data_IF_373637131954
#
_entry.id   IF_373637131954
#
_cell.length_a   1.000
_cell.length_b   1.000
_cell.length_c   1.000
_cell.angle_alpha   90.00
_cell.angle_beta   90.00
_cell.angle_gamma   90.00
#
_symmetry.space_group_name_H-M   'P 1'
#
loop_
_entity.id
_entity.type
_entity.pdbx_description
1 polymer ?
#
# COMPACT_ATOMS: atom_id res chain seq x y z
N UNK A 1 -20.58 7.87 -7.56
CA UNK A 1 -19.72 8.88 -7.66
C UNK A 1 -19.37 9.11 -6.03
N UNK A 2 -18.43 8.55 -5.56
CA UNK A 2 -17.99 8.76 -3.81
C UNK A 2 -17.15 9.97 -3.58
N UNK A 3 -17.91 10.85 -3.21
CA UNK A 3 -17.56 12.75 -2.62
C UNK A 3 -16.21 11.79 -1.75
N UNK A 4 -14.73 12.61 -2.28
CA UNK A 4 -13.56 11.66 -1.63
C UNK A 4 -14.03 12.77 -0.42
N UNK A 5 -14.18 12.25 0.60
CA UNK A 5 -14.16 12.91 2.11
C UNK A 5 -13.36 14.08 2.70
N UNK A 6 -12.21 14.18 1.73
CA UNK A 6 -11.01 15.13 2.34
C UNK A 6 -11.27 16.58 1.80
N UNK A 7 -12.20 16.86 0.81
CA UNK A 7 -12.88 18.00 1.04
C UNK A 7 -13.67 18.47 2.05
N UNK A 8 -14.30 17.78 2.62
CA UNK A 8 -15.12 18.45 3.60
C UNK A 8 -14.35 18.90 4.68
N UNK A 9 -13.18 18.99 5.02
CA UNK A 9 -11.82 19.75 5.84
C UNK A 9 -11.29 20.39 4.93
N UNK A 10 -10.94 21.89 6.09
CA UNK A 10 -9.83 22.90 4.84
C UNK A 10 -8.68 22.33 4.86
N UNK A 11 -7.77 22.59 3.91
CA UNK A 11 -6.60 22.28 3.04
C UNK A 11 -5.20 22.06 4.21
N UNK A 12 -5.50 22.69 5.40
CA UNK A 12 -4.02 22.97 6.07
C UNK A 12 -4.50 21.49 6.96
N UNK A 13 -5.99 20.97 7.11
CA UNK A 13 -5.50 19.72 8.42
C UNK A 13 -4.96 18.39 7.05
N UNK A 14 -5.26 18.05 5.25
CA UNK A 14 -4.44 17.29 4.85
C UNK A 14 -2.80 17.97 4.60
N UNK A 15 -2.63 18.77 4.43
CA UNK A 15 -1.58 19.10 4.74
C UNK A 15 -0.51 19.02 5.68
N UNK A 16 -1.22 18.62 6.80
CA UNK A 16 -0.36 18.78 7.77
C UNK A 16 0.05 17.89 8.33
N UNK A 17 -1.32 16.74 8.11
CA UNK A 17 -1.07 14.96 7.88
C UNK A 17 -0.09 14.33 7.05
N UNK A 18 -0.19 14.81 5.64
CA UNK A 18 1.29 14.55 4.69
C UNK A 18 2.65 14.64 5.28
N UNK A 19 2.37 15.97 6.02
CA UNK A 19 4.19 16.96 6.48
C UNK A 19 4.58 16.15 7.66
N UNK A 20 3.90 15.23 8.60
CA UNK A 20 4.04 14.96 9.64
C UNK A 20 4.50 13.63 9.95
N UNK A 21 4.02 13.14 8.62
CA UNK A 21 3.81 11.63 8.09
C UNK A 21 5.34 11.17 8.58
N UNK A 22 5.46 9.87 8.31
CA UNK A 22 6.75 9.07 8.39
C UNK A 22 6.84 8.78 6.49
N UNK A 23 8.20 9.66 5.86
CA UNK A 23 7.93 9.45 4.36
C UNK A 23 7.94 8.34 4.01
N UNK A 24 7.90 8.50 2.47
CA UNK A 24 7.66 7.39 1.45
C UNK A 24 9.05 5.97 1.52
N UNK A 25 9.88 6.54 2.52
CA UNK A 25 11.16 5.12 3.10
C UNK A 25 10.91 4.20 3.31
N UNK A 26 9.60 3.55 3.97
CA UNK A 26 9.39 2.09 4.51
C UNK A 26 8.58 1.90 3.34
N UNK A 27 7.56 2.25 2.43
CA UNK A 27 6.91 1.95 1.47
C UNK A 27 8.37 1.29 0.65
N UNK A 28 9.22 1.82 0.08
CA UNK A 28 10.19 1.54 -0.85
C UNK A 28 11.12 1.00 0.06
N UNK A 29 11.21 0.79 0.73
CA UNK A 29 11.87 -0.67 2.01
C UNK A 29 11.07 -1.73 1.68
N UNK A 30 10.08 -1.47 1.83
CA UNK A 30 8.95 -3.18 1.99
C UNK A 30 9.03 -3.36 0.52
N UNK A 31 8.94 -2.58 -0.79
CA UNK A 31 9.04 -2.78 -1.88
C UNK A 31 10.38 -3.99 -2.68
N UNK A 32 11.76 -3.41 -1.41
CA UNK A 32 12.82 -3.89 -1.93
C UNK A 32 12.93 -4.85 -1.41
N UNK A 33 12.04 -5.45 0.24
CA UNK A 33 12.16 -6.81 0.20
C UNK A 33 10.99 -7.90 -0.18
N UNK A 34 10.37 -7.58 -0.57
CA UNK A 34 8.97 -7.55 -1.49
C UNK A 34 9.65 -8.61 -2.65
N UNK A 35 10.83 -7.58 -3.45
CA UNK A 35 11.46 -8.16 -4.87
C UNK A 35 12.55 -9.26 -4.21
N UNK A 36 13.10 -8.86 -3.40
CA UNK A 36 14.07 -10.00 -2.85
C UNK A 36 13.93 -11.31 -2.59
N UNK A 37 12.22 -11.56 -2.33
CA UNK A 37 11.20 -12.66 -1.91
C UNK A 37 11.32 -13.11 -3.04
N UNK A 38 10.44 -12.27 -3.95
CA UNK A 38 10.22 -12.65 -5.41
C UNK A 38 11.40 -13.81 -6.24
N UNK A 39 12.86 -12.81 -6.01
CA UNK A 39 13.75 -13.49 -6.88
C UNK A 39 14.35 -15.02 -6.15
N UNK A 40 14.28 -14.83 -4.66
CA UNK A 40 14.44 -16.46 -3.66
C UNK A 40 13.55 -17.00 -4.24
N UNK A 41 12.06 -16.81 -4.37
CA UNK A 41 11.06 -18.06 -5.27
C UNK A 41 11.42 -18.49 -6.35
N UNK A 42 11.98 -17.19 -7.45
CA UNK A 42 12.29 -17.67 -9.04
C UNK A 42 13.28 -18.78 -9.03
N UNK A 43 14.36 -18.30 -8.09
CA UNK A 43 16.09 -18.97 -7.94
C UNK A 43 15.52 -20.70 -7.73
N UNK A 44 14.65 -20.70 -6.50
CA UNK A 44 14.51 -21.97 -5.72
C UNK A 44 13.84 -22.88 -6.53
N UNK A 45 12.77 -22.04 -7.51
CA UNK A 45 12.08 -22.40 -8.59
C UNK A 45 12.37 -23.41 -9.79
N UNK A 46 13.83 -22.71 -9.78
CA UNK A 46 14.61 -22.91 -10.73
C UNK A 46 15.57 -24.21 -10.49
N UNK A 47 16.32 -23.82 -9.72
CA UNK A 47 16.77 -24.91 -8.53
C UNK A 47 16.20 -26.44 -8.77
N UNK A 48 15.10 -26.68 -8.35
CA UNK A 48 14.10 -27.33 -8.03
C UNK A 48 13.91 -28.29 -9.77
N UNK A 49 14.03 -27.12 -10.60
CA UNK A 49 13.74 -27.85 -11.93
C UNK A 49 14.99 -28.38 -12.33
N UNK A 50 16.11 -28.10 -12.21
CA UNK A 50 17.64 -28.45 -12.33
C UNK A 50 17.55 -30.14 -11.96
N UNK A 51 17.27 -30.01 -10.57
CA UNK A 51 17.23 -31.10 -9.85
C UNK A 51 16.30 -32.25 -10.42
N UNK A 52 15.26 -31.78 -10.75
CA UNK A 52 14.13 -32.76 -11.77
C UNK A 52 14.52 -33.21 -12.67
N UNK A 53 15.10 -32.57 -13.73
CA UNK A 53 15.96 -32.73 -14.89
C UNK A 53 17.15 -33.85 -14.37
N UNK A 54 17.64 -33.89 -13.70
CA UNK A 54 18.89 -34.34 -12.86
C UNK A 54 18.60 -35.85 -13.11
N UNK A 55 17.49 -36.18 -11.89
CA UNK A 55 16.61 -37.24 -11.81
C UNK A 55 16.23 -37.88 -12.77
N UNK A 56 15.70 -36.93 -13.78
CA UNK A 56 15.07 -37.91 -15.06
C UNK A 56 16.62 -38.30 -16.24
N UNK A 57 17.33 -37.63 -16.33
CA UNK A 57 18.88 -37.63 -16.68
C UNK A 57 19.79 -39.45 -16.00
N UNK A 58 19.04 -39.18 -14.52
CA UNK A 58 19.76 -39.85 -13.75
C UNK A 58 19.50 -41.84 -14.70
N UNK A 59 20.79 -42.80 -13.92
CA UNK A 59 20.45 -44.13 -14.07
C UNK A 59 19.05 -44.69 -13.30
N UNK A 60 18.67 -44.15 -12.32
CA UNK A 60 17.14 -44.09 -11.67
C UNK A 60 16.16 -44.07 -12.63
N UNK A 61 15.53 -45.05 -13.04
CA UNK A 61 14.50 -44.73 -14.19
C UNK A 61 13.66 -45.63 -13.74
N UNK A 62 12.66 -45.26 -14.48
CA UNK A 62 11.11 -46.12 -14.72
C UNK A 62 10.01 -45.43 -13.59
N UNK A 63 8.96 -45.79 -13.38
CA UNK A 63 7.82 -46.04 -12.46
C UNK A 63 7.71 -44.78 -11.39
N UNK A 64 8.94 -44.96 -10.66
CA UNK A 64 9.27 -44.86 -9.42
C UNK A 64 9.50 -43.01 -9.22
N UNK A 65 10.48 -43.21 -10.44
CA UNK A 65 11.19 -41.81 -11.18
C UNK A 65 10.39 -40.75 -11.67
N UNK A 66 9.32 -40.87 -12.43
CA UNK A 66 8.35 -40.45 -13.13
C UNK A 66 7.12 -39.86 -12.19
N UNK A 67 6.78 -40.60 -10.61
CA UNK A 67 5.92 -40.38 -9.57
C UNK A 67 6.71 -39.41 -8.88
N UNK A 68 7.84 -39.39 -8.61
CA UNK A 68 8.86 -38.27 -8.08
C UNK A 68 8.66 -36.65 -8.60
N UNK A 69 8.88 -36.96 -10.17
CA UNK A 69 8.72 -35.71 -11.25
C UNK A 69 7.20 -35.24 -10.88
N UNK A 70 6.12 -36.32 -11.16
CA UNK A 70 4.97 -35.55 -10.94
C UNK A 70 4.24 -35.20 -9.62
N UNK A 71 5.23 -35.60 -8.44
CA UNK A 71 4.61 -35.07 -7.57
C UNK A 71 4.85 -33.71 -7.00
N UNK A 72 6.12 -33.27 -7.42
CA UNK A 72 7.05 -32.32 -7.12
C UNK A 72 5.78 -30.97 -8.41
N UNK A 73 5.67 -31.36 -9.68
CA UNK A 73 5.37 -30.19 -9.83
C UNK A 73 4.49 -28.89 -9.27
N UNK A 74 3.18 -29.35 -8.76
CA UNK A 74 2.48 -28.96 -7.84
C UNK A 74 3.52 -27.43 -7.04
N UNK A 75 4.47 -27.79 -6.51
CA UNK A 75 5.61 -27.38 -5.75
C UNK A 75 5.65 -26.26 -6.27
N UNK A 76 6.40 -26.88 -7.17
CA UNK A 76 7.10 -25.75 -8.51
C UNK A 76 6.04 -24.37 -8.89
N UNK A 77 5.04 -25.14 -9.28
CA UNK A 77 3.69 -24.07 -10.13
C UNK A 77 3.14 -23.18 -8.61
N UNK A 78 3.39 -23.58 -7.25
CA UNK A 78 3.21 -22.45 -6.10
C UNK A 78 4.34 -21.53 -5.85
N UNK A 79 5.72 -22.02 -6.16
CA UNK A 79 6.65 -21.26 -6.24
C UNK A 79 6.61 -20.18 -7.15
N UNK A 80 6.37 -20.44 -8.34
CA UNK A 80 6.69 -19.15 -9.54
C UNK A 80 5.06 -18.72 -9.31
N UNK A 81 4.08 -19.14 -8.83
CA UNK A 81 2.96 -18.31 -8.46
C UNK A 81 3.36 -17.32 -7.23
N UNK A 82 3.66 -17.67 -6.54
CA UNK A 82 4.17 -17.16 -5.12
C UNK A 82 4.96 -15.73 -5.74
N UNK A 83 6.39 -16.15 -6.39
CA UNK A 83 7.36 -15.23 -7.21
C UNK A 83 6.39 -13.98 -7.64
N UNK A 84 5.51 -14.51 -9.14
CA UNK A 84 4.10 -13.15 -9.29
C UNK A 84 3.35 -12.69 -8.38
N UNK A 85 3.19 -13.28 -6.83
CA UNK A 85 2.38 -12.00 -6.26
C UNK A 85 3.27 -11.57 -5.00
N UNK A 86 4.63 -12.05 -4.84
CA UNK A 86 5.45 -11.04 -4.35
C UNK A 86 5.83 -9.52 -5.31
N UNK A 87 5.87 -9.99 -6.37
CA UNK A 87 6.01 -8.87 -7.76
C UNK A 87 5.45 -7.75 -7.83
N UNK A 88 3.98 -8.32 -7.56
CA UNK A 88 2.77 -7.76 -7.54
C UNK A 88 2.83 -6.72 -6.28
N UNK A 89 2.96 -7.54 -5.24
CA UNK A 89 3.02 -6.31 -3.81
C UNK A 89 4.12 -5.58 -3.93
N UNK A 90 5.56 -5.60 -4.64
CA UNK A 90 6.33 -4.90 -4.42
C UNK A 90 6.08 -3.69 -5.23
N UNK A 91 5.31 -3.84 -6.49
CA UNK A 91 4.86 -2.72 -7.23
C UNK A 91 3.45 -2.11 -6.86
N UNK A 92 2.59 -2.96 -6.29
CA UNK A 92 1.76 -1.57 -5.21
C UNK A 92 2.52 -0.82 -3.90
N UNK A 93 3.48 -1.38 -3.64
CA UNK A 93 4.16 -0.49 -2.22
C UNK A 93 5.23 0.88 -3.20
N UNK A 94 5.61 0.68 -4.02
CA UNK A 94 6.02 1.46 -5.31
C UNK A 94 4.94 2.61 -5.97
N UNK A 95 3.98 1.91 -6.37
CA UNK A 95 3.06 3.02 -6.13
C UNK A 95 2.05 3.50 -5.50
N UNK A 96 2.12 3.46 -4.18
CA UNK A 96 1.77 3.83 -2.89
C UNK A 96 3.05 5.12 -2.83
N UNK A 97 4.26 4.74 -2.55
CA UNK A 97 5.36 5.91 -2.27
C UNK A 97 4.82 6.65 -3.32
N UNK A 98 5.02 6.47 -4.71
CA UNK A 98 5.06 7.36 -5.74
C UNK A 98 3.53 8.44 -5.71
N UNK A 99 2.62 7.77 -5.52
CA UNK A 99 0.63 8.81 -4.78
C UNK A 99 1.41 9.50 -3.47
N UNK A 100 2.28 9.09 -2.47
CA UNK A 100 2.71 9.64 -1.53
C UNK A 100 3.13 11.33 -2.35
N UNK A 101 4.47 11.14 -2.54
CA UNK A 101 4.87 12.16 -3.10
C UNK A 101 4.49 12.49 -4.24
N UNK A 102 3.49 12.47 -5.09
CA UNK A 102 2.69 12.90 -5.45
C UNK A 102 1.24 13.94 -4.96
N UNK A 103 0.82 13.17 -3.69
CA UNK A 103 0.01 14.34 -3.23
C UNK A 103 0.89 15.41 -2.43
N UNK A 104 2.36 14.56 -2.06
CA UNK A 104 3.33 16.11 -1.24
C UNK A 104 3.48 17.41 -2.02
N UNK A 105 3.51 17.00 -3.69
CA UNK A 105 3.94 17.93 -3.91
C UNK A 105 2.72 18.86 -5.25
N UNK A 106 1.50 18.11 -4.97
CA UNK A 106 0.19 18.65 -5.34
C UNK A 106 -0.32 19.43 -4.53
N UNK A 107 -0.17 19.39 -3.13
CA UNK A 107 -0.77 20.52 -1.57
C UNK A 107 -0.07 21.71 -1.61
N UNK A 108 -0.27 22.50 -1.56
CA UNK A 108 0.25 23.49 -1.28
C UNK A 108 1.17 23.73 0.44
N UNK A 109 2.05 24.24 0.29
CA UNK A 109 2.73 23.75 1.69
C UNK A 109 2.14 24.70 3.04
N UNK A 110 2.59 24.14 3.85
CA UNK A 110 1.92 25.06 5.32
C UNK A 110 2.96 25.84 5.22
N UNK A 111 3.94 26.35 5.10
CA UNK A 111 4.24 28.03 4.58
C UNK A 111 4.11 28.82 3.76
N UNK A 112 3.20 28.47 2.74
CA UNK A 112 2.44 28.98 1.50
C UNK A 112 1.30 29.31 2.11
N UNK A 113 0.65 28.44 3.07
CA UNK A 113 -0.88 28.70 3.71
C UNK A 113 -0.37 29.98 4.91
N UNK A 114 0.49 29.46 5.55
CA UNK A 114 0.70 30.35 6.64
C UNK A 114 0.83 31.81 6.23
N UNK A 115 1.54 32.15 5.21
CA UNK A 115 2.07 33.58 4.20
C UNK A 115 0.21 33.95 4.07
N UNK A 116 -0.09 33.01 3.53
CA UNK A 116 -2.14 33.34 3.18
C UNK A 116 -3.07 33.89 4.06
N UNK A 117 -2.74 32.80 5.00
CA UNK A 117 -3.25 33.71 6.39
C UNK A 117 -2.83 34.52 7.46
N UNK A 118 -1.69 35.16 7.00
CA UNK A 118 -0.80 36.81 7.48
C UNK A 118 -1.23 37.63 6.26
N UNK A 119 -1.57 37.37 5.41
CA UNK A 119 -2.16 38.62 4.29
C UNK A 119 -3.49 38.65 4.14
N UNK A 120 -4.48 37.55 5.00
CA UNK A 120 -5.70 37.77 5.52
C UNK A 120 -6.16 37.54 6.42
N UNK A 121 -5.76 38.65 7.28
CA UNK A 121 -5.85 38.76 9.06
C UNK A 121 -7.35 38.43 9.84
N UNK A 122 -8.57 38.48 8.89
CA UNK A 122 -10.26 38.72 8.50
C UNK A 122 -10.72 37.15 8.60
N UNK A 123 -9.55 36.18 8.50
CA UNK A 123 -10.13 34.55 8.43
C UNK A 123 -9.93 34.12 9.91
N UNK A 124 -11.24 33.11 10.55
CA UNK A 124 -11.21 32.62 11.83
C UNK A 124 -10.14 31.98 11.56
N UNK A 125 -9.27 31.26 12.64
CA UNK A 125 -8.00 30.69 13.05
C UNK A 125 -8.41 28.77 12.95
N UNK A 126 -7.67 28.34 12.41
CA UNK A 126 -7.82 27.21 11.83
C UNK A 126 -8.26 26.34 13.47
N UNK A 127 -7.75 26.88 14.73
CA UNK A 127 -7.97 26.51 15.70
C UNK A 127 -9.98 26.50 15.98
N UNK A 128 -10.33 27.50 15.75
CA UNK A 128 -12.02 27.91 15.34
C UNK A 128 -12.27 26.97 14.27
N UNK A 129 -11.68 26.96 13.09
CA UNK A 129 -12.64 25.89 12.47
C UNK A 129 -12.38 24.45 12.75
N UNK A 130 -11.66 24.58 12.98
CA UNK A 130 -11.20 22.77 13.83
C UNK A 130 -12.37 22.58 14.98
N UNK A 131 -12.40 23.47 15.89
CA UNK A 131 -13.92 23.64 17.14
C UNK A 131 -15.12 23.74 16.61
N UNK A 132 -15.81 24.84 15.50
CA UNK A 132 -16.57 24.75 14.97
C UNK A 132 -16.89 23.50 13.99
N UNK A 133 -16.02 22.63 13.21
CA UNK A 133 -16.29 21.27 12.32
C UNK A 133 -16.74 20.26 13.55
N UNK A 134 -15.57 19.90 14.60
CA UNK A 134 -15.98 19.07 15.84
C UNK A 134 -17.16 19.16 16.03
N UNK A 135 -17.50 20.45 16.50
CA UNK A 135 -19.20 20.84 17.08
C UNK A 135 -20.10 20.14 16.51
N UNK A 136 -20.09 20.85 15.11
CA UNK A 136 -21.08 20.03 13.47
C UNK A 136 -20.55 18.58 13.33
N UNK A 137 -19.85 18.12 13.52
CA UNK A 137 -19.71 16.43 13.44
C UNK A 137 -20.23 15.87 14.88
N UNK A 138 -20.65 16.23 15.65
CA UNK A 138 -20.75 16.04 17.31
C UNK A 138 -22.61 16.49 17.20
N UNK A 139 -22.81 17.44 16.40
CA UNK A 139 -24.39 17.61 15.87
C UNK A 139 -24.93 16.74 14.58
N UNK A 140 -24.15 16.40 13.79
CA UNK A 140 -24.91 15.32 13.45
C UNK A 140 -24.67 14.00 13.81
N UNK A 141 -23.83 14.01 14.79
CA UNK A 141 -23.50 12.55 15.05
C UNK A 141 -24.71 12.46 16.38
N UNK A 142 -25.22 13.81 16.92
CA UNK A 142 -26.33 13.62 18.08
C UNK A 142 -27.51 13.52 16.94
N UNK A 143 -27.68 14.04 15.91
CA UNK A 143 -28.87 13.97 15.06
C UNK A 143 -29.55 12.50 14.55
N UNK A 144 -28.08 11.29 14.85
CA UNK A 144 -28.49 10.06 14.48
C UNK A 144 -28.42 9.22 15.65
N UNK A 145 -29.98 9.24 16.64
CA UNK A 145 -30.41 8.40 17.48
C UNK A 145 -32.20 7.93 16.67
N UNK A 146 -32.13 7.64 15.45
CA UNK A 146 -33.59 7.54 14.85
C UNK A 146 -33.51 6.24 13.64
N UNK A 147 -32.15 5.91 13.82
CA UNK A 147 -32.18 4.13 12.32
C UNK A 147 -31.97 2.65 13.54
N UNK A 148 -32.31 2.40 14.46
CA UNK A 148 -32.14 1.19 15.16
C UNK A 148 -33.29 1.54 15.71
N UNK A 149 -34.80 0.90 15.52
CA UNK A 149 -35.38 -0.16 16.01
C UNK A 149 -37.16 -0.41 14.73
N UNK A 150 -36.77 -1.73 14.50
CA UNK A 150 -37.66 -2.62 13.52
C UNK A 150 -38.12 -2.35 11.98
#
# INVERSE_FOLDING_TARGET
MTFPMWFAVPPEVPSAWLSTGMGPGPLLAAARAWHALAAQYTEIATELASVLAAVQASSWQGPSADRFVVAHQPFRYWLTHAATVATAAAAAHETAAAGYTSALGGMPTLAELAVDFTSRPDMPTTSALLSSATSRMVAIGCLMPMLTTS
#
